data_IF_315244249476
#
_entry.id   IF_315244249476
#
_cell.length_a   1.000
_cell.length_b   1.000
_cell.length_c   1.000
_cell.angle_alpha   90.00
_cell.angle_beta   90.00
_cell.angle_gamma   90.00
#
_symmetry.space_group_name_H-M   'P 1'
#
loop_
_entity.id
_entity.type
_entity.pdbx_description
1 polymer ?
#
# COMPACT_ATOMS: atom_id res chain seq x y z
N UNK A 1 3.73 21.37 -19.64
CA UNK A 1 4.34 19.67 -20.52
C UNK A 1 3.58 18.70 -19.36
N UNK A 2 2.99 18.10 -19.52
CA UNK A 2 1.91 17.11 -18.85
C UNK A 2 3.00 15.80 -19.42
N UNK A 3 3.13 15.35 -17.81
CA UNK A 3 4.02 13.78 -17.92
C UNK A 3 2.69 12.56 -17.17
N UNK A 4 2.99 11.23 -18.42
CA UNK A 4 1.92 10.26 -17.60
C UNK A 4 2.53 9.22 -17.79
N UNK A 5 2.12 8.59 -16.28
CA UNK A 5 3.15 7.95 -15.71
C UNK A 5 1.88 6.80 -15.81
N UNK A 6 2.53 5.57 -15.88
CA UNK A 6 1.56 4.54 -15.73
C UNK A 6 1.96 3.52 -14.31
N UNK A 7 0.72 3.31 -13.73
CA UNK A 7 0.84 3.05 -12.34
C UNK A 7 -0.16 2.14 -11.65
N UNK A 8 -0.49 1.61 -10.44
CA UNK A 8 -1.30 1.10 -9.83
C UNK A 8 -2.55 2.60 -9.10
N UNK A 9 -3.54 2.40 -9.00
CA UNK A 9 -4.22 3.31 -8.07
C UNK A 9 -5.24 2.11 -7.33
N UNK A 10 -4.83 2.80 -5.86
CA UNK A 10 -5.17 2.11 -5.08
C UNK A 10 -5.93 3.27 -4.10
N UNK A 11 -7.56 2.56 -3.78
CA UNK A 11 -8.64 2.85 -2.58
C UNK A 11 -8.89 2.17 -1.50
N UNK A 12 -8.55 2.80 -0.68
CA UNK A 12 -8.72 1.95 0.56
C UNK A 12 -8.96 3.14 1.86
N UNK A 13 -9.03 2.48 3.17
CA UNK A 13 -9.57 2.82 4.22
C UNK A 13 -8.19 3.69 4.38
N UNK A 14 -8.27 4.86 5.67
CA UNK A 14 -7.41 5.74 6.43
C UNK A 14 -5.96 4.30 6.95
N UNK A 15 -6.74 3.71 7.56
CA UNK A 15 -5.83 2.64 8.34
C UNK A 15 -4.29 1.85 7.35
N UNK A 16 -5.43 1.53 6.33
CA UNK A 16 -4.56 0.24 5.61
C UNK A 16 -3.47 1.54 4.22
N UNK A 17 -4.12 3.00 4.19
CA UNK A 17 -3.22 3.55 3.77
C UNK A 17 -1.92 4.24 4.52
N UNK A 18 -2.34 3.85 5.54
CA UNK A 18 -0.89 4.37 6.15
C UNK A 18 -0.32 3.41 7.00
N UNK A 19 -0.94 2.00 6.69
CA UNK A 19 0.19 0.62 6.78
C UNK A 19 1.08 0.79 5.77
N UNK A 20 0.19 1.21 4.11
CA UNK A 20 1.08 1.04 3.00
C UNK A 20 2.30 2.23 2.94
N UNK A 21 1.95 3.14 3.52
CA UNK A 21 3.24 4.16 3.34
C UNK A 21 4.21 4.02 4.41
N UNK A 22 3.66 3.50 5.58
CA UNK A 22 4.95 2.92 6.57
C UNK A 22 5.42 1.60 5.93
N UNK A 23 5.07 0.76 5.07
CA UNK A 23 5.59 0.00 4.89
C UNK A 23 6.67 -0.01 3.57
N UNK A 24 6.21 0.84 2.52
CA UNK A 24 7.16 2.09 1.50
C UNK A 24 8.42 2.87 2.66
N UNK A 25 8.29 3.28 3.58
CA UNK A 25 9.01 3.87 4.44
C UNK A 25 9.78 3.63 5.03
N UNK A 26 10.02 2.15 4.80
CA UNK A 26 10.82 1.18 5.48
C UNK A 26 11.41 0.50 4.50
N UNK A 27 11.35 0.67 3.12
CA UNK A 27 12.44 0.03 2.44
C UNK A 27 13.18 1.32 1.85
N UNK A 28 14.69 1.01 1.68
CA UNK A 28 15.24 1.78 0.88
C UNK A 28 15.02 2.32 -0.34
N UNK A 29 15.89 3.69 -0.53
CA UNK A 29 15.24 4.62 -1.68
C UNK A 29 15.04 4.03 -2.82
N UNK A 30 15.76 2.98 -3.29
CA UNK A 30 15.66 2.26 -4.67
C UNK A 30 14.87 1.20 -4.57
N UNK A 31 13.73 0.84 -3.36
CA UNK A 31 12.66 -0.48 -3.61
C UNK A 31 11.27 0.68 -3.05
N UNK A 32 11.61 1.95 -2.99
CA UNK A 32 10.23 2.96 -2.61
C UNK A 32 9.42 2.58 -4.09
N UNK A 33 8.11 2.38 -3.74
CA UNK A 33 6.86 2.08 -4.80
C UNK A 33 5.83 3.02 -4.97
N UNK A 34 5.85 3.90 -3.82
CA UNK A 34 4.87 5.16 -3.73
C UNK A 34 5.29 6.31 -4.57
N UNK A 35 4.77 6.67 -5.65
CA UNK A 35 4.67 6.89 -6.61
C UNK A 35 4.18 8.47 -6.37
N UNK A 36 2.78 8.80 -5.91
CA UNK A 36 2.30 9.84 -4.55
C UNK A 36 1.32 9.35 -3.91
N UNK A 37 1.27 10.04 -2.89
CA UNK A 37 0.18 9.97 -2.00
C UNK A 37 -1.49 10.90 -2.58
N UNK A 38 -2.18 10.46 -2.81
CA UNK A 38 -3.15 11.33 -3.37
C UNK A 38 -4.14 12.41 -2.19
N UNK A 39 -4.28 11.59 -1.29
CA UNK A 39 -5.57 11.92 -0.29
C UNK A 39 -4.97 11.00 0.40
N UNK A 40 -6.08 10.76 1.96
CA UNK A 40 -5.96 10.12 2.89
C UNK A 40 -6.16 8.79 2.60
N UNK A 41 -7.10 8.50 1.56
CA UNK A 41 -7.72 7.48 1.03
C UNK A 41 -7.49 6.59 0.00
N UNK A 42 -6.36 7.19 -1.04
CA UNK A 42 -5.74 7.30 -2.35
C UNK A 42 -4.52 7.29 -2.26
N UNK A 43 -4.10 6.04 -2.93
CA UNK A 43 -2.61 6.46 -3.63
C UNK A 43 -2.11 5.72 -4.70
N UNK A 44 -1.16 6.44 -5.32
CA UNK A 44 -0.93 6.05 -6.66
C UNK A 44 0.30 5.10 -6.58
N UNK A 45 1.12 4.01 -6.90
CA UNK A 45 2.10 3.47 -6.76
C UNK A 45 2.36 2.47 -8.17
N UNK A 46 3.54 2.25 -8.13
CA UNK A 46 4.58 1.31 -9.31
C UNK A 46 3.69 0.03 -9.44
N UNK A 47 3.08 -0.10 -10.47
CA UNK A 47 2.50 -1.48 -10.78
C UNK A 47 3.48 -3.17 -10.27
N UNK A 48 4.31 -2.57 -10.40
CA UNK A 48 5.11 -4.38 -9.86
C UNK A 48 5.36 -4.60 -7.99
N UNK A 49 4.62 -3.67 -7.55
CA UNK A 49 4.40 -3.68 -5.89
C UNK A 49 2.90 -4.34 -5.70
N UNK A 50 2.34 -4.18 -6.80
CA UNK A 50 0.82 -4.70 -6.60
C UNK A 50 0.81 -6.44 -5.89
N UNK A 51 1.58 -7.16 -5.85
CA UNK A 51 1.59 -8.45 -5.58
C UNK A 51 1.91 -8.34 -3.67
N UNK A 52 2.93 -8.03 -3.83
CA UNK A 52 3.81 -7.26 -2.75
C UNK A 52 3.05 -6.98 -1.96
N UNK A 53 1.84 -5.90 -2.01
CA UNK A 53 0.66 -4.97 -1.22
C UNK A 53 0.12 -6.19 -0.52
N UNK A 54 -0.50 -6.71 -1.46
CA UNK A 54 -1.92 -7.65 -1.59
C UNK A 54 -0.88 -8.91 -0.66
N UNK A 55 -0.20 -9.56 -0.96
CA UNK A 55 0.37 -10.48 0.63
C UNK A 55 0.45 -9.76 1.79
N UNK A 56 1.53 -8.33 1.69
CA UNK A 56 1.70 -7.98 3.33
C UNK A 56 -0.09 -7.36 3.81
N UNK A 57 -1.19 -6.99 2.62
CA UNK A 57 -2.17 -6.24 3.37
C UNK A 57 -3.11 -8.24 3.80
N UNK A 58 -3.00 -9.23 3.35
CA UNK A 58 -3.45 -10.48 3.94
C UNK A 58 -3.07 -10.84 5.15
N UNK A 59 -1.51 -11.00 5.01
CA UNK A 59 -0.86 -11.11 6.76
C UNK A 59 -1.52 -10.22 7.44
N UNK A 60 -1.30 -8.93 7.70
CA UNK A 60 -1.77 -8.21 8.29
C UNK A 60 -3.04 -8.13 8.67
N UNK A 61 -3.69 -8.55 7.96
CA UNK A 61 -5.30 -8.81 8.59
C UNK A 61 -5.32 -10.07 9.03
N UNK A 62 -4.81 -10.58 8.48
CA UNK A 62 -4.64 -11.85 9.26
C UNK A 62 -4.25 -12.33 11.21
N UNK A 63 -2.92 -11.22 11.30
CA UNK A 63 -2.11 -11.16 12.44
C UNK A 63 -3.38 -10.11 13.72
N UNK A 64 -4.71 -9.29 12.41
CA UNK A 64 -4.95 -8.86 13.63
C UNK A 64 -6.81 -8.79 13.47
N UNK A 65 -7.04 -10.23 12.73
CA UNK A 65 -8.43 -10.55 12.92
C UNK A 65 -8.30 -11.76 14.27
N UNK A 66 -9.35 -10.98 15.21
CA UNK A 66 -9.63 -11.74 16.55
C UNK A 66 -10.41 -12.80 16.18
N UNK A 67 -9.97 -14.46 16.37
CA UNK A 67 -10.78 -15.14 16.38
C UNK A 67 -10.56 -15.53 18.17
N UNK A 68 -12.71 -15.94 17.84
CA UNK A 68 -12.74 -16.27 19.19
C UNK A 68 -12.30 -18.06 19.74
N UNK A 69 -11.70 -17.78 21.04
CA UNK A 69 -11.36 -18.98 21.78
C UNK A 69 -12.45 -19.98 21.41
N UNK A 70 -12.26 -21.21 21.17
CA UNK A 70 -13.37 -22.45 21.47
C UNK A 70 -13.99 -22.25 23.03
#
# INVERSE_FOLDING_TARGET
MVNATRGLFISCDIPMAQFIISMNNSKPSNQKFIIHVLDDTHLFVQSHASEMIRIAIAEFREANTYEKPP
#
